data_IF_661684039740
#
_entry.id   IF_661684039740
#
_cell.length_a   1.000
_cell.length_b   1.000
_cell.length_c   1.000
_cell.angle_alpha   90.00
_cell.angle_beta   90.00
_cell.angle_gamma   90.00
#
_symmetry.space_group_name_H-M   'P 1'
#
loop_
_entity.id
_entity.type
_entity.pdbx_description
1 polymer ?
#
# COMPACT_ATOMS: atom_id res chain seq x y z
N UNK A 1 6.08 1.30 22.44
CA UNK A 1 6.09 -0.24 21.21
C UNK A 1 5.43 -0.03 20.74
N UNK A 2 3.84 -0.06 20.96
CA UNK A 2 2.74 -0.31 20.38
C UNK A 2 2.18 1.20 20.02
N UNK A 3 1.81 1.96 20.91
CA UNK A 3 1.61 3.04 20.82
C UNK A 3 2.12 4.72 19.82
N UNK A 4 3.65 3.86 19.56
CA UNK A 4 4.89 4.16 18.92
C UNK A 4 4.17 3.99 17.57
N UNK A 5 4.27 2.82 16.98
CA UNK A 5 4.47 1.84 15.58
C UNK A 5 2.61 1.80 15.23
N UNK A 6 2.00 1.90 16.11
CA UNK A 6 0.72 1.47 15.47
C UNK A 6 -0.51 2.54 15.07
N UNK A 7 -1.04 3.43 16.31
CA UNK A 7 -1.68 4.14 16.43
C UNK A 7 -1.58 5.81 15.49
N UNK A 8 -0.35 6.15 15.00
CA UNK A 8 0.20 7.26 14.45
C UNK A 8 0.03 7.95 13.16
N UNK A 9 -0.96 7.15 12.49
CA UNK A 9 -0.93 7.13 10.90
C UNK A 9 -2.44 7.75 10.80
N UNK A 10 -2.90 7.79 9.88
CA UNK A 10 -4.38 8.07 9.25
C UNK A 10 -5.45 7.03 9.91
N UNK A 11 -4.96 5.74 10.21
CA UNK A 11 -6.09 4.77 9.94
C UNK A 11 -7.45 4.53 9.00
N UNK A 12 -6.75 4.64 7.48
CA UNK A 12 -7.52 4.97 6.60
C UNK A 12 -7.57 3.20 6.06
N UNK A 13 -7.24 2.52 6.53
CA UNK A 13 -7.79 1.06 6.36
C UNK A 13 -8.07 0.57 7.35
N UNK A 14 -7.90 0.60 8.87
CA UNK A 14 -9.11 0.25 9.42
C UNK A 14 -10.10 0.64 9.79
N UNK A 15 -10.44 2.22 9.54
CA UNK A 15 -11.43 3.12 9.14
C UNK A 15 -11.85 2.27 8.09
N UNK A 16 -12.12 1.94 6.68
CA UNK A 16 -12.34 1.23 5.51
C UNK A 16 -13.15 0.11 6.30
N UNK A 17 -12.28 -0.83 7.06
CA UNK A 17 -13.61 -2.24 7.59
C UNK A 17 -14.59 -1.43 7.85
N UNK A 18 -14.80 -0.52 8.84
CA UNK A 18 -15.99 0.02 9.27
C UNK A 18 -16.89 0.63 8.39
N UNK A 19 -16.21 1.70 7.39
CA UNK A 19 -16.97 2.18 6.73
C UNK A 19 -17.93 1.06 5.57
N UNK A 20 -17.01 0.20 5.05
CA UNK A 20 -17.27 -1.02 4.41
C UNK A 20 -18.55 -1.62 4.89
N UNK A 21 -18.20 -1.94 6.19
CA UNK A 21 -19.27 -3.02 7.06
C UNK A 21 -20.81 -1.84 7.13
N UNK A 22 -20.29 -1.09 7.20
CA UNK A 22 -21.99 -0.15 7.42
C UNK A 22 -22.43 0.44 6.15
N UNK A 23 -21.66 0.44 4.68
CA UNK A 23 -22.58 0.44 3.47
C UNK A 23 -22.84 -0.85 3.39
N UNK A 24 -22.61 -2.44 3.24
CA UNK A 24 -22.91 -3.32 3.14
C UNK A 24 -23.80 -3.88 3.92
N UNK A 25 -24.76 -2.86 5.32
CA UNK A 25 -25.48 -2.96 5.95
C UNK A 25 -26.94 -1.99 5.15
N UNK A 26 -26.41 -1.34 4.30
CA UNK A 26 -27.39 -0.53 3.67
C UNK A 26 -28.34 0.69 4.25
N UNK A 27 -27.69 1.10 5.48
CA UNK A 27 -28.43 2.32 6.20
C UNK A 27 -28.95 1.82 7.31
N UNK A 28 -28.60 0.42 7.74
CA UNK A 28 -29.43 -0.34 9.10
C UNK A 28 -27.93 0.29 9.81
N UNK A 29 -28.41 1.14 11.42
CA UNK A 29 -28.13 0.65 12.51
C UNK A 29 -26.65 -0.18 12.72
N UNK A 30 -25.75 0.18 12.93
CA UNK A 30 -24.67 -1.10 13.51
C UNK A 30 -24.79 -1.45 14.66
N UNK A 31 -25.00 -2.47 15.63
CA UNK A 31 -25.08 -2.75 17.14
C UNK A 31 -23.78 -2.54 17.68
N UNK A 32 -23.72 -2.05 19.17
CA UNK A 32 -22.29 -2.28 19.26
C UNK A 32 -21.63 -3.05 19.08
N UNK A 33 -21.70 -4.56 18.73
CA UNK A 33 -21.07 -5.50 19.05
C UNK A 33 -20.82 -5.47 17.67
N UNK A 34 -21.15 -5.58 16.55
CA UNK A 34 -20.52 -5.07 15.12
C UNK A 34 -20.08 -3.93 15.20
N UNK A 35 -20.21 -2.68 15.57
CA UNK A 35 -19.24 -1.70 15.67
C UNK A 35 -18.21 -1.94 15.78
N UNK A 36 -17.93 -2.66 17.07
CA UNK A 36 -16.86 -3.12 18.04
C UNK A 36 -16.10 -4.29 16.83
N UNK A 37 -16.63 -5.14 16.58
CA UNK A 37 -15.67 -6.12 15.85
C UNK A 37 -15.47 -6.12 14.78
N UNK A 38 -16.02 -4.49 14.05
CA UNK A 38 -15.39 -4.06 12.38
C UNK A 38 -14.17 -2.99 13.56
N UNK A 39 -14.21 -2.51 14.33
CA UNK A 39 -13.10 -2.25 14.94
C UNK A 39 -11.68 -2.79 14.83
N UNK A 40 -12.30 -4.01 15.69
CA UNK A 40 -11.59 -4.98 15.82
C UNK A 40 -10.15 -5.42 14.52
N UNK A 41 -11.32 -5.97 14.08
CA UNK A 41 -10.97 -6.18 12.70
C UNK A 41 -9.59 -4.76 11.34
N UNK A 42 -10.61 -3.77 12.06
CA UNK A 42 -9.92 -2.57 11.33
C UNK A 42 -8.60 -2.39 12.07
N UNK A 43 -8.13 -2.66 13.63
CA UNK A 43 -6.79 -2.46 14.00
C UNK A 43 -5.58 -3.38 14.00
N UNK A 44 -6.50 -5.09 13.94
CA UNK A 44 -5.54 -6.08 13.29
C UNK A 44 -5.15 -5.56 11.39
N UNK A 45 -6.07 -5.23 10.74
CA UNK A 45 -4.85 -4.35 9.29
C UNK A 45 -4.04 -3.27 10.11
N UNK A 46 -4.03 -2.45 11.02
CA UNK A 46 -3.04 -1.28 10.90
C UNK A 46 -2.30 -1.91 11.89
N UNK A 47 -2.22 -3.13 12.95
CA UNK A 47 -1.21 -4.16 13.54
C UNK A 47 -0.52 -5.01 12.11
N UNK A 48 -0.92 -5.15 11.36
CA UNK A 48 -0.59 -5.73 10.06
C UNK A 48 0.55 -4.84 9.40
N UNK A 49 0.23 -3.54 9.06
CA UNK A 49 0.81 -2.85 8.15
C UNK A 49 1.72 -2.36 9.22
N UNK A 50 1.86 -1.99 10.43
CA UNK A 50 2.75 -1.52 11.64
C UNK A 50 4.12 -2.76 11.82
N UNK A 51 3.61 -3.84 11.47
CA UNK A 51 4.63 -4.86 11.66
C UNK A 51 5.26 -4.90 10.51
N UNK A 52 4.89 -4.74 9.12
CA UNK A 52 6.26 -4.75 7.92
C UNK A 52 6.37 -3.25 7.96
N UNK A 53 6.31 -1.79 8.23
CA UNK A 53 6.83 -0.73 8.50
C UNK A 53 7.80 -0.69 9.23
N UNK A 54 7.89 -1.44 10.27
CA UNK A 54 9.19 -1.68 11.50
C UNK A 54 10.00 -2.35 10.60
N UNK A 55 9.77 -3.44 9.94
CA UNK A 55 10.57 -4.26 9.07
C UNK A 55 11.10 -3.11 7.83
N UNK A 56 10.22 -3.06 7.19
CA UNK A 56 10.64 -2.29 5.61
C UNK A 56 11.49 -0.68 6.03
N UNK A 57 11.57 -0.09 7.24
CA UNK A 57 12.20 0.88 7.49
C UNK A 57 13.52 0.77 8.06
N UNK A 58 13.98 -0.59 8.60
CA UNK A 58 15.14 -1.54 8.64
C UNK A 58 15.69 -1.48 7.14
N UNK A 59 15.18 -2.67 6.62
CA UNK A 59 15.35 -3.16 5.47
C UNK A 59 15.85 -1.63 4.05
N UNK A 60 15.34 -0.56 4.41
CA UNK A 60 15.60 0.61 3.71
C UNK A 60 16.22 1.50 4.18
N UNK A 61 17.10 1.63 5.61
CA UNK A 61 17.58 2.15 6.29
C UNK A 61 17.09 3.36 6.23
N UNK A 62 15.85 4.09 6.55
CA UNK A 62 14.68 4.90 6.98
C UNK A 62 15.11 5.64 7.74
N UNK A 63 14.72 7.01 7.94
CA UNK A 63 15.60 7.80 9.00
C UNK A 63 14.22 7.91 9.81
N UNK A 64 12.81 8.38 9.32
CA UNK A 64 11.77 9.19 10.41
C UNK A 64 10.43 8.57 9.46
N UNK A 65 9.54 8.48 10.11
CA UNK A 65 8.00 8.15 10.08
C UNK A 65 7.21 8.56 10.82
N UNK A 66 6.25 8.97 10.17
CA UNK A 66 4.96 9.41 10.43
C UNK A 66 5.20 10.71 11.45
N UNK A 67 6.47 11.26 10.93
CA UNK A 67 6.67 12.50 11.56
C UNK A 67 7.76 12.45 12.99
N UNK A 68 8.45 10.84 13.35
CA UNK A 68 9.27 10.91 14.41
C UNK A 68 10.32 9.99 13.82
N UNK A 69 11.70 9.61 14.27
CA UNK A 69 12.57 8.88 14.15
C UNK A 69 11.54 7.43 13.95
N UNK A 70 12.14 6.89 12.85
CA UNK A 70 11.75 5.16 12.94
C UNK A 70 11.93 4.38 14.21
N UNK A 71 11.61 3.58 14.29
CA UNK A 71 11.56 2.52 15.93
C UNK A 71 13.04 2.01 15.85
N UNK A 72 13.31 0.98 14.91
CA UNK A 72 14.57 1.29 14.88
C UNK A 72 16.18 2.20 14.98
N UNK A 73 15.80 3.66 14.63
CA UNK A 73 16.36 4.69 15.30
C UNK A 73 16.53 5.03 16.58
N UNK A 74 15.63 4.67 17.68
CA UNK A 74 15.96 5.11 19.06
C UNK A 74 16.58 4.62 19.39
N UNK A 75 17.97 4.86 20.54
CA UNK A 75 18.97 4.91 20.80
C UNK A 75 19.00 3.63 22.01
N UNK A 76 17.66 3.65 22.38
CA UNK A 76 17.94 2.21 23.58
C UNK A 76 17.08 1.02 22.67
N UNK A 77 16.12 1.37 21.38
CA UNK A 77 15.55 -0.24 20.62
C UNK A 77 17.11 -0.72 19.68
N UNK A 78 17.43 -0.14 18.79
CA UNK A 78 17.94 -0.23 17.54
C UNK A 78 17.15 -1.62 17.04
N UNK A 79 18.05 -2.88 16.78
CA UNK A 79 18.02 -4.04 15.98
C UNK A 79 16.65 -4.86 17.18
N UNK A 80 16.50 -4.36 18.41
CA UNK A 80 15.22 -5.10 19.11
C UNK A 80 14.05 -4.98 18.54
N UNK A 81 13.94 -3.62 17.35
CA UNK A 81 12.52 -3.51 16.32
C UNK A 81 12.33 -4.80 15.84
N UNK A 82 13.43 -5.73 15.00
CA UNK A 82 13.16 -6.78 14.62
C UNK A 82 11.96 -8.23 15.77
N UNK A 83 12.49 -8.05 16.94
CA UNK A 83 11.23 -8.87 18.00
C UNK A 83 10.45 -8.18 17.55
N UNK A 84 10.21 -6.94 18.14
CA UNK A 84 9.32 -6.30 18.19
C UNK A 84 8.09 -6.13 17.15
N UNK A 85 8.71 -6.38 16.07
CA UNK A 85 7.87 -6.23 14.95
C UNK A 85 6.81 -7.50 14.51
N UNK A 86 8.05 -8.89 14.91
CA UNK A 86 7.03 -10.03 15.34
C UNK A 86 6.30 -10.22 16.28
N UNK A 87 6.04 -9.37 17.51
CA UNK A 87 5.32 -8.95 18.25
C UNK A 87 3.80 -8.31 17.80
N UNK A 88 4.09 -7.75 16.93
CA UNK A 88 2.91 -6.54 16.55
C UNK A 88 2.31 -7.73 15.57
N UNK A 89 2.96 -8.51 14.87
CA UNK A 89 2.37 -9.74 14.05
C UNK A 89 1.45 -10.67 14.90
N UNK A 90 2.02 -11.11 15.85
CA UNK A 90 1.46 -11.62 16.61
C UNK A 90 0.64 -11.27 17.32
N UNK A 91 0.26 -10.69 17.60
CA UNK A 91 -1.10 -9.67 18.22
C UNK A 91 -2.00 -9.63 17.38
N UNK A 92 -2.11 -9.82 15.95
CA UNK A 92 -2.98 -9.87 14.88
C UNK A 92 -4.20 -10.77 15.87
N UNK A 93 -3.54 -12.25 15.38
CA UNK A 93 -4.24 -13.48 15.68
C UNK A 93 -4.40 -13.72 17.25
N UNK A 94 -3.87 -12.60 18.34
CA UNK A 94 -4.58 -12.92 19.45
C UNK A 94 -5.97 -11.96 19.93
N UNK A 95 -6.08 -10.79 18.55
CA UNK A 95 -7.10 -9.85 19.13
C UNK A 95 -8.44 -11.15 18.07
N UNK A 96 -7.68 -11.58 16.59
CA UNK A 96 -8.51 -12.50 15.95
C UNK A 96 -9.41 -13.69 17.45
N UNK A 97 -8.74 -14.34 17.97
CA UNK A 97 -8.87 -15.93 18.66
C UNK A 97 -9.92 -15.53 20.14
N UNK A 98 -9.41 -13.89 20.69
CA UNK A 98 -9.96 -13.68 21.90
C UNK A 98 -11.73 -12.95 21.17
N UNK A 99 -12.01 -12.27 20.29
CA UNK A 99 -12.89 -11.32 19.64
C UNK A 99 -13.77 -12.38 18.94
N UNK A 100 -13.32 -13.30 17.93
CA UNK A 100 -14.15 -13.90 16.71
C UNK A 100 -14.10 -15.23 17.24
N UNK A 101 -13.10 -16.17 17.94
CA UNK A 101 -12.96 -17.45 18.08
C UNK A 101 -14.33 -18.35 17.62
N UNK A 102 -15.59 -17.67 18.07
CA UNK A 102 -16.98 -18.33 18.06
C UNK A 102 -17.93 -17.60 16.82
N UNK A 103 -17.53 -16.99 16.17
CA UNK A 103 -17.63 -17.06 15.16
C UNK A 103 -17.65 -17.44 13.48
N UNK A 104 -18.78 -17.73 13.03
CA UNK A 104 -18.30 -19.28 11.70
C UNK A 104 -17.75 -18.66 10.46
N UNK A 105 -17.60 -17.21 10.49
CA UNK A 105 -16.32 -16.78 9.54
C UNK A 105 -14.94 -17.18 10.63
N UNK A 106 -14.66 -17.50 11.62
CA UNK A 106 -13.76 -17.37 12.00
C UNK A 106 -12.33 -18.38 11.12
N UNK A 107 -12.22 -18.86 10.84
CA UNK A 107 -11.31 -19.75 10.03
C UNK A 107 -10.93 -19.06 8.86
N UNK A 108 -11.97 -18.62 8.20
CA UNK A 108 -11.94 -17.66 7.21
C UNK A 108 -11.01 -16.44 7.14
N UNK A 109 -11.45 -15.70 8.34
CA UNK A 109 -10.50 -14.52 8.99
C UNK A 109 -9.34 -15.08 9.46
N UNK A 110 -8.66 -15.78 9.88
CA UNK A 110 -7.60 -16.64 9.77
C UNK A 110 -6.49 -16.72 8.54
N UNK A 111 -7.47 -17.46 7.51
CA UNK A 111 -7.30 -17.97 6.34
C UNK A 111 -6.83 -16.69 5.78
N UNK A 112 -7.56 -15.95 5.67
CA UNK A 112 -7.43 -14.15 5.05
C UNK A 112 -6.50 -13.34 5.54
N UNK A 113 -6.02 -13.24 6.23
CA UNK A 113 -4.94 -12.74 7.53
C UNK A 113 -4.03 -12.84 7.03
N UNK A 114 -3.31 -14.36 7.17
CA UNK A 114 -2.01 -15.64 6.60
C UNK A 114 -1.74 -15.33 5.01
N UNK A 115 -3.13 -15.09 4.16
CA UNK A 115 -2.66 -15.14 2.91
C UNK A 115 -2.11 -13.98 2.43
N UNK A 116 -2.97 -12.92 2.96
CA UNK A 116 -2.61 -11.63 2.61
C UNK A 116 -1.09 -11.08 3.20
N UNK A 117 -0.62 -11.59 4.30
CA UNK A 117 0.37 -11.49 5.10
C UNK A 117 1.63 -12.03 4.36
N UNK A 118 0.84 -13.43 3.76
CA UNK A 118 2.15 -13.77 2.71
C UNK A 118 2.45 -13.30 1.22
N UNK A 119 1.36 -12.70 0.53
CA UNK A 119 1.26 -11.70 -0.23
C UNK A 119 1.79 -10.51 -0.13
N UNK A 120 1.97 -10.33 0.65
CA UNK A 120 2.50 -8.64 1.12
C UNK A 120 4.10 -9.02 1.25
N UNK A 121 4.41 -10.34 2.33
CA UNK A 121 5.68 -10.73 2.35
C UNK A 121 6.27 -10.97 1.26
N UNK A 122 5.53 -11.81 -0.06
CA UNK A 122 6.17 -11.96 -1.31
C UNK A 122 6.49 -10.70 -2.15
N UNK A 123 5.45 -9.43 -2.02
CA UNK A 123 5.42 -8.54 -2.54
C UNK A 123 6.97 -7.50 -2.29
N UNK A 124 7.43 -7.99 -1.05
CA UNK A 124 8.51 -7.40 -0.45
C UNK A 124 9.84 -7.85 -0.88
N UNK A 125 9.38 -9.29 -1.25
CA UNK A 125 10.50 -10.44 -1.30
C UNK A 125 10.49 -9.94 -2.71
N UNK A 126 10.27 -9.65 -3.99
CA UNK A 126 10.32 -9.10 -4.93
C UNK A 126 11.11 -7.70 -5.27
N UNK A 127 10.48 -7.26 -4.19
CA UNK A 127 10.91 -5.67 -4.37
C UNK A 127 12.44 -5.43 -4.00
N UNK A 128 12.94 -6.41 -3.19
CA UNK A 128 14.37 -6.22 -2.36
C UNK A 128 15.69 -7.26 -3.56
N UNK A 129 14.80 -8.13 -3.86
CA UNK A 129 15.47 -8.95 -5.03
C UNK A 129 15.73 -8.05 -6.15
N UNK A 130 14.88 -7.45 -6.55
CA UNK A 130 14.51 -6.44 -7.91
C UNK A 130 15.97 -5.21 -7.67
N UNK A 131 16.06 -4.73 -6.56
CA UNK A 131 16.25 -3.52 -5.91
C UNK A 131 17.92 -3.64 -5.15
N UNK A 132 18.06 -4.21 -4.56
CA UNK A 132 18.93 -4.64 -3.75
C UNK A 132 20.19 -6.14 -4.20
N UNK A 133 19.77 -6.81 -4.95
CA UNK A 133 20.34 -8.34 -5.26
C UNK A 133 21.07 -8.19 -6.49
N UNK A 134 22.45 -8.35 -6.47
CA UNK A 134 23.31 -7.99 -7.96
C UNK A 134 23.98 -6.80 -7.77
N UNK A 135 24.21 -6.36 -9.00
CA UNK A 135 24.64 -4.77 -9.68
C UNK A 135 23.45 -4.18 -9.35
N UNK A 136 22.98 -3.12 -9.47
CA UNK A 136 22.50 -1.95 -9.35
C UNK A 136 22.54 -2.00 -11.09
N UNK A 137 21.17 -2.12 -11.40
CA UNK A 137 21.46 -2.09 -12.88
C UNK A 137 19.48 -1.86 -13.35
N UNK A 138 19.44 -1.05 -14.01
CA UNK A 138 18.07 -0.05 -14.08
C UNK A 138 17.27 -0.99 -15.52
N UNK A 139 18.08 -1.97 -16.00
CA UNK A 139 18.05 -2.97 -17.24
C UNK A 139 16.47 -4.04 -16.77
N UNK A 140 17.12 -3.97 -15.13
CA UNK A 140 16.25 -5.41 -14.65
C UNK A 140 14.45 -4.68 -14.38
N UNK A 141 14.20 -3.21 -14.44
CA UNK A 141 13.25 -2.45 -14.23
C UNK A 141 12.16 -2.39 -15.34
N UNK A 142 11.27 -3.01 -15.12
CA UNK A 142 9.85 -2.81 -15.83
C UNK A 142 8.36 -2.97 -15.61
N UNK A 143 7.83 -2.39 -15.83
CA UNK A 143 6.47 -1.73 -15.83
C UNK A 143 5.59 -3.04 -15.42
N UNK A 144 6.35 -4.47 -15.71
CA UNK A 144 5.21 -5.57 -15.26
C UNK A 144 5.87 -6.15 -14.29
N UNK A 145 7.26 -5.85 -14.17
CA UNK A 145 8.18 -5.97 -12.14
C UNK A 145 6.93 -4.61 -11.40
N UNK A 146 7.40 -3.49 -11.82
CA UNK A 146 6.21 -2.71 -10.99
C UNK A 146 5.42 -3.20 -10.32
N UNK A 147 4.72 -3.21 -11.33
CA UNK A 147 2.84 -4.38 -11.21
C UNK A 147 2.87 -5.09 -10.28
N UNK A 148 4.05 -5.81 -10.73
CA UNK A 148 4.08 -6.77 -9.66
C UNK A 148 4.78 -6.78 -8.03
N UNK A 149 5.60 -5.99 -7.90
CA UNK A 149 6.06 -5.55 -6.85
C UNK A 149 4.77 -4.86 -5.94
N UNK A 150 4.08 -3.84 -6.66
CA UNK A 150 2.97 -3.48 -6.09
C UNK A 150 1.37 -4.14 -5.60
N UNK A 151 1.20 -4.79 -7.00
CA UNK A 151 -0.11 -5.98 -5.97
C UNK A 151 0.16 -6.41 -5.29
N UNK A 152 1.17 -7.53 -4.83
CA UNK A 152 1.55 -7.94 -3.82
C UNK A 152 2.25 -7.53 -2.83
N UNK A 153 2.47 -6.22 -2.44
CA UNK A 153 3.35 -5.71 -2.01
C UNK A 153 2.65 -4.40 -0.47
N UNK A 154 1.49 -3.71 -2.04
CA UNK A 154 0.39 -2.77 -1.65
C UNK A 154 -0.77 -3.38 -1.27
N UNK A 155 -1.32 -3.59 -2.46
CA UNK A 155 -2.75 -3.53 -3.37
C UNK A 155 -3.72 -4.71 -2.55
N UNK A 156 -2.74 -5.66 -2.10
CA UNK A 156 -4.41 -6.80 -0.96
C UNK A 156 -4.06 -6.62 0.46
N UNK A 157 -3.32 -6.13 0.76
CA UNK A 157 -3.50 -5.33 2.43
C UNK A 157 -4.03 -4.57 2.33
N UNK A 158 -3.96 -2.97 1.75
CA UNK A 158 -4.01 -2.03 1.67
C UNK A 158 -5.82 -1.68 1.71
N UNK A 159 -6.41 -2.90 0.34
CA UNK A 159 -7.24 -2.29 -0.23
C UNK A 159 -8.18 -3.49 -0.48
N UNK A 160 -7.47 -4.90 -0.62
CA UNK A 160 -8.73 -5.96 -0.40
C UNK A 160 -8.82 -6.19 0.70
N UNK A 161 -8.32 -6.79 1.64
CA UNK A 161 -8.32 -6.80 3.02
C UNK A 161 -9.39 -6.22 3.82
N UNK A 162 -9.17 -5.03 3.83
CA UNK A 162 -10.17 -4.36 4.60
C UNK A 162 -11.53 -4.70 4.40
N UNK A 163 -11.75 -4.66 2.73
CA UNK A 163 -13.15 -4.85 2.51
C UNK A 163 -13.59 -6.30 2.44
N UNK A 164 -12.50 -7.91 2.54
CA UNK A 164 -12.96 -8.71 2.65
C UNK A 164 -13.02 -8.82 4.08
N UNK A 165 -12.21 -8.51 5.16
CA UNK A 165 -13.17 -8.30 6.68
C UNK A 165 -14.29 -8.09 6.33
N UNK A 166 -14.80 -6.85 5.98
CA UNK A 166 -16.50 -6.68 5.96
C UNK A 166 -17.23 -7.75 5.10
N UNK A 167 -17.21 -8.16 4.18
CA UNK A 167 -17.39 -8.60 3.86
C UNK A 167 -17.76 -10.50 4.61
N UNK A 168 -16.71 -10.76 5.26
CA UNK A 168 -16.77 -12.09 5.98
C UNK A 168 -17.60 -11.24 6.87
N UNK A 169 -17.60 -10.35 7.92
CA UNK A 169 -18.47 -10.21 9.02
C UNK A 169 -19.91 -9.95 8.56
N UNK A 170 -20.19 -9.65 7.17
CA UNK A 170 -21.61 -9.51 6.75
C UNK A 170 -21.95 -11.20 6.54
N UNK A 171 -21.23 -12.02 6.39
CA UNK A 171 -21.88 -13.27 5.97
C UNK A 171 -21.49 -13.83 4.45
N UNK A 172 -20.62 -13.05 4.25
CA UNK A 172 -20.67 -13.31 2.39
C UNK A 172 -19.36 -14.58 2.13
N UNK A 173 -19.48 -15.05 1.39
CA UNK A 173 -18.23 -16.10 0.91
C UNK A 173 -17.41 -15.45 0.12
N UNK A 174 -16.42 -15.42 0.49
CA UNK A 174 -15.02 -14.44 -0.60
C UNK A 174 -14.72 -15.17 -1.39
N UNK A 175 -15.43 -16.30 -2.41
CA UNK A 175 -14.93 -16.95 -3.43
C UNK A 175 -16.50 -16.42 -4.49
N UNK A 176 -17.36 -15.95 -4.11
CA UNK A 176 -18.10 -15.38 -4.69
C UNK A 176 -17.76 -14.04 -5.17
N UNK A 177 -17.11 -13.62 -4.34
CA UNK A 177 -16.17 -11.80 -4.68
C UNK A 177 -14.91 -11.71 -5.04
N UNK A 178 -14.89 -12.02 -6.28
CA UNK A 178 -13.32 -12.46 -6.98
C UNK A 178 -13.16 -11.27 -8.20
N UNK A 179 -14.52 -10.71 -8.47
CA UNK A 179 -14.43 -9.44 -9.03
C UNK A 179 -14.26 -8.50 -8.39
N UNK A 180 -14.53 -7.93 -6.91
CA UNK A 180 -14.49 -7.11 -5.65
C UNK A 180 -12.96 -7.18 -5.81
N UNK A 181 -12.51 -8.28 -5.50
CA UNK A 181 -10.69 -8.36 -5.02
C UNK A 181 -10.06 -7.78 -6.24
N UNK A 182 -10.37 -8.49 -7.75
CA UNK A 182 -9.64 -7.46 -8.95
C UNK A 182 -10.12 -6.07 -9.05
N UNK A 183 -11.18 -5.65 -8.68
CA UNK A 183 -11.66 -4.14 -8.87
C UNK A 183 -10.17 -3.73 -7.76
N UNK A 184 -10.38 -3.75 -6.46
CA UNK A 184 -9.83 -3.39 -5.11
C UNK A 184 -8.46 -3.79 -5.64
N UNK A 185 -7.36 -4.37 -5.92
CA UNK A 185 -6.45 -4.72 -6.09
C UNK A 185 -5.65 -3.96 -7.42
N UNK A 186 -6.33 -3.84 -8.58
CA UNK A 186 -6.99 -2.38 -9.21
C UNK A 186 -6.11 -0.98 -8.67
N UNK A 187 -7.19 -0.72 -7.65
CA UNK A 187 -7.19 0.67 -7.09
C UNK A 187 -5.93 0.55 -6.35
N UNK A 188 -5.72 -0.52 -5.69
CA UNK A 188 -4.68 -0.62 -5.24
C UNK A 188 -2.83 -0.20 -6.02
N UNK A 189 -3.10 -1.02 -7.22
CA UNK A 189 -1.93 -0.26 -8.26
C UNK A 189 -2.45 0.84 -8.73
N UNK A 190 -3.15 1.53 -8.64
CA UNK A 190 -3.23 3.24 -9.13
C UNK A 190 -2.57 3.86 -7.81
N UNK A 191 -3.39 3.22 -6.63
CA UNK A 191 -2.92 3.96 -5.42
C UNK A 191 -1.17 4.13 -5.60
N UNK A 192 -0.26 3.33 -5.48
CA UNK A 192 1.05 3.41 -5.55
C UNK A 192 1.72 4.21 -6.91
N UNK A 193 0.79 3.94 -8.09
CA UNK A 193 1.44 4.98 -8.90
C UNK A 193 1.54 6.37 -8.18
N UNK A 194 0.16 6.64 -7.88
CA UNK A 194 -0.06 8.17 -7.26
C UNK A 194 1.15 8.26 -6.10
N UNK A 195 1.41 7.15 -5.14
CA UNK A 195 2.87 7.68 -4.08
C UNK A 195 3.81 7.80 -4.88
N UNK A 196 4.44 6.27 -5.94
CA UNK A 196 5.59 7.04 -6.57
C UNK A 196 5.76 8.48 -7.44
N UNK A 197 4.20 8.94 -7.73
CA UNK A 197 4.49 10.51 -8.17
C UNK A 197 4.72 11.22 -7.24
N UNK A 198 4.04 11.30 -6.03
CA UNK A 198 3.65 12.19 -5.05
C UNK A 198 5.43 12.24 -4.27
N UNK A 199 6.05 10.94 -4.26
CA UNK A 199 7.46 11.26 -4.01
C UNK A 199 8.18 11.67 -4.61
N UNK A 200 8.31 12.01 -5.81
CA UNK A 200 9.04 13.13 -6.42
C UNK A 200 9.07 14.20 -6.95
N UNK A 201 7.43 14.66 -7.21
CA UNK A 201 6.81 15.19 -7.32
C UNK A 201 5.88 16.60 -6.20
N UNK A 202 5.38 15.94 -5.03
CA UNK A 202 4.53 16.26 -4.30
C UNK A 202 5.14 16.93 -2.92
N UNK A 203 4.50 18.06 -2.57
CA UNK A 203 5.14 18.84 -1.59
C UNK A 203 5.72 18.31 -0.61
N UNK A 204 6.62 17.89 -0.04
CA UNK A 204 7.36 17.63 1.59
C UNK A 204 6.44 18.12 2.73
N UNK A 205 5.73 18.99 2.95
CA UNK A 205 5.34 19.90 4.01
C UNK A 205 3.89 18.93 4.21
N UNK A 206 3.29 18.60 2.84
CA UNK A 206 1.62 17.98 2.60
C UNK A 206 1.81 16.38 2.37
N UNK A 207 2.94 15.65 2.32
CA UNK A 207 3.54 14.22 2.21
C UNK A 207 3.60 14.16 3.54
N UNK A 208 4.81 14.91 4.16
CA UNK A 208 4.87 14.91 5.74
C UNK A 208 6.05 13.91 5.61
N UNK A 209 6.81 13.29 4.23
CA UNK A 209 8.32 12.96 4.17
C UNK A 209 9.22 13.66 2.99
N UNK A 210 10.54 13.85 3.14
CA UNK A 210 11.05 13.69 2.06
C UNK A 210 10.81 12.69 0.96
N UNK A 211 10.88 12.51 -0.08
CA UNK A 211 10.78 11.46 -1.11
C UNK A 211 12.42 11.35 -1.43
N UNK A 212 12.54 9.91 -1.28
CA UNK A 212 13.99 9.18 -1.41
C UNK A 212 14.14 8.00 -2.65
N UNK A 213 13.19 7.75 -3.42
CA UNK A 213 12.79 6.66 -4.18
C UNK A 213 14.13 6.58 -5.60
N UNK A 214 14.68 7.72 -5.27
CA UNK A 214 15.71 8.16 -6.93
C UNK A 214 16.90 7.85 -6.00
N UNK A 215 17.25 8.22 -4.88
CA UNK A 215 18.37 7.98 -4.01
C UNK A 215 18.67 6.43 -3.63
N UNK A 216 17.26 5.78 -3.12
CA UNK A 216 17.25 4.29 -3.17
C UNK A 216 17.35 3.58 -3.88
N UNK A 217 17.61 4.20 -4.94
CA UNK A 217 17.02 3.15 -6.36
C UNK A 217 15.86 2.71 -6.57
N UNK A 218 14.73 3.28 -6.21
CA UNK A 218 13.21 2.25 -5.94
C UNK A 218 12.93 1.91 -7.26
N UNK A 219 12.22 1.27 -7.30
CA UNK A 219 11.56 0.40 -8.70
C UNK A 219 10.31 1.16 -8.93
N UNK A 220 10.27 2.75 -9.27
CA UNK A 220 9.38 3.34 -8.85
C UNK A 220 8.10 3.90 -10.13
N UNK A 221 7.27 3.84 -10.42
CA UNK A 221 6.98 3.75 -11.40
C UNK A 221 7.24 4.97 -12.70
N UNK A 222 8.14 6.31 -11.91
CA UNK A 222 8.45 7.15 -12.58
C UNK A 222 9.54 6.45 -13.68
N UNK A 223 10.80 5.86 -13.19
CA UNK A 223 11.75 5.34 -13.65
C UNK A 223 11.67 4.43 -14.26
N UNK A 224 10.34 3.56 -14.31
CA UNK A 224 10.12 2.45 -15.64
C UNK A 224 9.37 3.28 -16.72
N UNK A 225 8.69 4.05 -16.61
CA UNK A 225 8.25 5.21 -17.63
C UNK A 225 9.20 6.09 -18.14
N UNK A 226 9.90 6.40 -17.29
CA UNK A 226 11.38 7.36 -18.43
C UNK A 226 11.85 6.48 -18.93
N UNK A 227 12.37 5.23 -18.41
CA UNK A 227 13.09 4.24 -19.43
C UNK A 227 12.46 4.01 -20.81
N UNK A 228 11.07 3.48 -20.53
CA UNK A 228 10.38 3.40 -21.86
C UNK A 228 10.16 4.20 -23.12
N UNK A 229 10.04 5.57 -22.28
CA UNK A 229 10.15 6.63 -22.90
C UNK A 229 11.59 7.51 -23.88
N UNK A 230 12.28 6.76 -22.88
CA UNK A 230 13.85 7.50 -23.14
C UNK A 230 14.61 6.87 -24.41
N UNK A 231 15.04 8.01 -25.51
CA UNK A 231 16.21 7.61 -26.29
C UNK A 231 17.57 7.21 -25.46
N UNK A 232 18.41 6.61 -25.93
CA UNK A 232 19.79 5.89 -25.61
C UNK A 232 20.67 6.34 -24.76
N UNK A 233 20.87 8.29 -25.19
CA UNK A 233 21.55 9.25 -24.48
C UNK A 233 20.65 9.89 -22.86
N UNK A 234 19.71 9.57 -23.30
CA UNK A 234 18.78 9.78 -21.53
C UNK A 234 18.56 8.77 -21.10
N UNK A 235 18.56 7.36 -21.54
CA UNK A 235 19.12 6.67 -20.87
C UNK A 235 20.46 6.06 -20.07
N UNK A 236 21.30 6.70 -20.89
CA UNK A 236 22.60 6.55 -20.50
C UNK A 236 22.53 7.80 -18.90
N UNK A 237 21.85 8.49 -19.07
CA UNK A 237 22.00 9.67 -18.54
C UNK A 237 21.29 9.00 -17.02
N UNK A 238 20.10 8.34 -16.81
CA UNK A 238 19.52 7.84 -15.83
C UNK A 238 20.47 6.37 -15.45
N UNK A 239 21.31 5.89 -16.10
CA UNK A 239 21.99 4.72 -15.71
C UNK A 239 23.54 5.27 -14.73
N UNK A 240 23.63 6.60 -14.93
CA UNK A 240 24.79 7.12 -14.39
C UNK A 240 23.98 7.98 -13.00
N UNK A 241 22.97 8.33 -12.94
CA UNK A 241 22.30 9.61 -11.89
C UNK A 241 21.75 8.40 -10.71
N UNK A 242 20.86 7.86 -11.42
CA UNK A 242 19.98 6.98 -10.38
C UNK A 242 20.13 6.02 -9.04
N UNK A 243 19.65 6.27 -8.35
CA UNK A 243 20.50 5.24 -6.72
C UNK A 243 21.41 5.91 -6.57
N UNK A 244 21.64 7.23 -6.77
CA UNK A 244 22.85 8.01 -5.78
C UNK A 244 22.54 9.02 -4.79
N UNK A 245 22.89 8.74 -3.67
CA UNK A 245 23.12 9.85 -3.18
C UNK A 245 23.49 11.39 -3.05
N UNK A 246 23.46 11.71 -4.07
CA UNK A 246 23.85 12.85 -4.41
C UNK A 246 22.98 13.87 -5.16
N UNK A 247 22.56 15.31 -4.45
CA UNK A 247 21.65 16.00 -4.90
C UNK A 247 21.55 16.30 -6.21
N UNK A 248 22.95 16.38 -6.86
CA UNK A 248 23.17 17.11 -8.57
C UNK A 248 22.67 15.80 -9.38
N UNK A 249 22.92 14.49 -9.25
CA UNK A 249 22.20 13.14 -9.48
C UNK A 249 20.89 13.40 -9.56
N UNK A 250 20.26 13.32 -8.01
CA UNK A 250 18.82 13.68 -8.50
C UNK A 250 18.09 14.85 -9.02
N UNK A 251 18.72 15.96 -8.92
CA UNK A 251 17.83 16.77 -9.68
C UNK A 251 17.85 16.41 -11.30
N UNK A 252 19.31 15.85 -11.90
CA UNK A 252 19.39 15.70 -13.24
C UNK A 252 18.38 14.07 -13.66
N UNK A 253 18.54 13.67 -12.73
CA UNK A 253 16.78 12.55 -12.50
C UNK A 253 15.41 13.65 -13.04
N UNK A 254 15.11 14.21 -12.03
CA UNK A 254 13.96 14.64 -11.96
C UNK A 254 13.75 15.92 -13.18
N UNK A 255 14.87 16.71 -14.09
CA UNK A 255 14.75 17.23 -14.98
C UNK A 255 14.56 16.09 -16.12
N UNK A 256 15.21 15.20 -16.26
CA UNK A 256 14.95 14.52 -17.66
C UNK A 256 13.15 13.64 -17.50
N UNK A 257 12.90 13.72 -15.90
CA UNK A 257 11.10 13.19 -15.89
C UNK A 257 10.41 14.44 -16.39
N UNK A 258 10.59 15.44 -16.49
CA UNK A 258 9.98 16.31 -17.19
C UNK A 258 10.33 16.75 -18.87
N UNK A 259 11.54 16.48 -18.99
CA UNK A 259 11.63 16.81 -20.42
C UNK A 259 10.90 15.52 -21.23
N UNK A 260 10.77 14.40 -20.81
CA UNK A 260 9.90 12.96 -21.01
C UNK A 260 8.77 12.75 -20.89
N UNK A 261 8.08 14.09 -20.19
CA UNK A 261 6.74 14.29 -19.88
C UNK A 261 6.10 13.61 -18.96
N UNK A 262 6.56 12.80 -17.77
CA UNK A 262 6.25 11.78 -17.12
C UNK A 262 5.24 12.25 -16.17
N UNK A 263 5.19 13.29 -16.02
CA UNK A 263 3.91 14.22 -15.22
C UNK A 263 2.65 14.14 -16.28
N UNK A 264 2.66 14.29 -17.31
CA UNK A 264 1.99 14.13 -18.48
C UNK A 264 1.41 12.85 -18.76
N UNK A 265 2.54 11.76 -18.44
CA UNK A 265 1.98 10.46 -18.29
C UNK A 265 0.99 10.04 -17.27
N UNK A 266 1.78 10.22 -16.12
CA UNK A 266 0.78 10.59 -14.53
C UNK A 266 -0.71 10.64 -14.96
N UNK A 267 -0.74 12.11 -15.50
CA UNK A 267 -2.35 12.40 -15.81
C UNK A 267 -3.22 11.80 -16.74
N UNK A 268 -2.32 11.17 -17.36
CA UNK A 268 -3.52 10.61 -18.58
C UNK A 268 -3.47 9.12 -17.94
N UNK A 269 -2.39 8.63 -17.43
CA UNK A 269 -2.62 7.05 -16.65
C UNK A 269 -3.74 7.28 -15.38
N UNK A 270 -3.69 8.53 -14.96
CA UNK A 270 -4.39 8.49 -14.13
C UNK A 270 -6.25 8.57 -14.44
N UNK A 271 -6.19 9.44 -15.18
CA UNK A 271 -7.55 9.48 -16.41
C UNK A 271 -8.30 8.78 -16.56
N UNK A 272 -7.33 7.54 -17.01
CA UNK A 272 -7.40 6.25 -17.78
C UNK A 272 -7.74 4.98 -16.75
N UNK A 273 -7.40 4.97 -15.56
CA UNK A 273 -7.43 4.23 -14.28
C UNK A 273 -8.65 4.23 -13.54
N UNK A 274 -8.76 5.80 -13.31
CA UNK A 274 -10.32 6.35 -12.72
C UNK A 274 -11.17 5.69 -13.53
N UNK A 275 -11.36 5.95 -14.77
CA UNK A 275 -12.73 5.32 -16.07
C UNK A 275 -12.84 4.33 -15.86
N UNK A 276 -11.27 3.11 -15.92
CA UNK A 276 -11.52 1.87 -16.11
C UNK A 276 -12.18 1.58 -14.84
N UNK A 277 -11.78 1.70 -13.98
CA UNK A 277 -12.00 1.26 -12.28
C UNK A 277 -13.78 1.66 -12.46
N UNK A 278 -14.15 2.91 -12.45
CA UNK A 278 -15.19 3.40 -11.95
C UNK A 278 -16.43 2.39 -13.10
N UNK A 279 -16.08 1.91 -14.55
CA UNK A 279 -17.15 1.36 -15.53
C UNK A 279 -16.98 -0.19 -14.85
N UNK A 280 -15.83 -0.59 -13.88
CA UNK A 280 -16.04 -2.18 -13.23
C UNK A 280 -17.08 -1.92 -12.51
N UNK A 281 -16.70 -0.74 -11.50
CA UNK A 281 -17.57 -0.81 -10.53
C UNK A 281 -19.21 -1.00 -10.99
N UNK A 282 -19.52 -0.44 -11.56
CA UNK A 282 -20.85 0.43 -12.17
C UNK A 282 -21.49 -1.21 -12.45
N UNK A 283 -20.98 -1.36 -13.36
CA UNK A 283 -21.08 -2.88 -14.08
C UNK A 283 -21.29 -4.11 -12.54
N UNK A 284 -21.02 -3.95 -11.53
CA UNK A 284 -21.12 -4.83 -10.42
C UNK A 284 -22.33 -4.99 -9.97
N UNK A 285 -22.87 -6.19 -9.81
CA UNK A 285 -24.10 -6.52 -9.67
C UNK A 285 -25.10 -5.92 -8.07
N UNK A 286 -24.39 -6.03 -7.34
CA UNK A 286 -24.67 -5.59 -6.01
C UNK A 286 -24.69 -3.90 -5.60
N UNK A 287 -25.57 -3.29 -5.58
CA UNK A 287 -25.57 -1.84 -5.09
C UNK A 287 -24.35 -1.01 -3.60
N UNK A 288 -24.64 -2.03 -3.16
CA UNK A 288 -24.15 -2.17 -1.69
C UNK A 288 -22.86 -2.51 -1.92
N UNK A 289 -22.22 -3.35 -2.73
CA UNK A 289 -20.75 -3.56 -3.20
C UNK A 289 -20.12 -2.05 -4.25
N UNK A 290 -21.24 -1.33 -5.17
CA UNK A 290 -21.08 -0.40 -5.62
C UNK A 290 -20.25 0.82 -4.74
N UNK A 291 -21.27 0.59 -3.43
CA UNK A 291 -21.11 2.04 -2.60
C UNK A 291 -19.94 1.78 -2.19
N UNK A 292 -19.70 0.36 -1.02
CA UNK A 292 -18.19 0.12 -1.02
C UNK A 292 -17.09 0.60 -1.74
N UNK A 293 -16.99 0.16 -2.88
CA UNK A 293 -16.24 0.56 -3.79
C UNK A 293 -15.67 1.71 -4.45
N UNK A 294 -16.90 2.54 -4.57
CA UNK A 294 -17.32 3.96 -4.62
C UNK A 294 -16.72 4.93 -3.52
N UNK A 295 -16.91 4.36 -2.85
CA UNK A 295 -15.88 4.90 -1.44
C UNK A 295 -14.56 5.26 -1.42
N UNK A 296 -13.88 4.34 -1.67
CA UNK A 296 -12.57 3.99 -1.57
C UNK A 296 -12.03 4.78 -2.82
N UNK A 297 -12.57 4.74 -3.87
CA UNK A 297 -12.07 5.29 -4.95
C UNK A 297 -12.27 7.05 -4.84
N UNK A 298 -12.95 7.32 -4.19
CA UNK A 298 -13.04 8.50 -3.53
C UNK A 298 -12.40 9.41 -3.20
N UNK A 299 -11.74 8.44 -2.15
CA UNK A 299 -10.66 8.57 -0.94
C UNK A 299 -9.55 9.16 -1.60
N UNK A 300 -9.02 7.85 -2.72
CA UNK A 300 -7.98 8.03 -3.44
C UNK A 300 -7.19 9.10 -4.79
N UNK A 301 -8.81 9.43 -5.32
CA UNK A 301 -8.52 9.70 -6.76
C UNK A 301 -8.50 11.61 -7.03
N UNK A 302 -7.15 11.56 -7.09
CA UNK A 302 -6.70 12.99 -7.10
C UNK A 302 -6.72 13.64 -5.53
N UNK A 303 -5.37 12.47 -5.36
CA UNK A 303 -5.05 12.95 -3.58
C UNK A 303 -3.83 13.49 -3.94
N UNK A 304 -3.64 14.23 -2.69
CA UNK A 304 -2.76 14.85 -2.91
C UNK A 304 -1.66 14.94 -1.71
N UNK A 305 -1.84 13.61 -0.77
CA UNK A 305 -1.06 13.05 0.29
C UNK A 305 -1.42 11.66 0.68
#
# INVERSE_FOLDING_TARGET
MLDYNVPGGKLNRGLSVIDSYNLLKEGKELSDDEFFLACALGWCIEWLQAYFLVLDDIMDGSHTRRGHPCWFRLPQVGMIAISDALILRNQIFRILKKHFRGKPYYVYLLDLFNEVEFQTASGQMIDLITTLQGEKDLSKYSLSIHRKIVQYKTAYYSFYLPVACALLMAGENLDNHSDVKNVLVEMGTYFQVQDDFLDCFGDPEVIGKVGTDIEDFKCSWLVVKALERANEEQRKLLYENYGKDDRVCVAKVKELYQTLDVQGAFEEYESKSYEKIMKQIEGHPSKAVQAVLKSFLAKIYKRQK
#
